data_IF_035381376108
#
_entry.id   IF_035381376108
#
_cell.length_a   1.000
_cell.length_b   1.000
_cell.length_c   1.000
_cell.angle_alpha   90.00
_cell.angle_beta   90.00
_cell.angle_gamma   90.00
#
_symmetry.space_group_name_H-M   'P 1'
#
loop_
_entity.id
_entity.type
_entity.pdbx_description
1 polymer ?
#
# COMPACT_ATOMS: atom_id res chain seq x y z
N UNK A 1 3.95 -2.29 -24.07
CA UNK A 1 5.36 -2.20 -23.65
C UNK A 1 5.27 -2.41 -22.35
N UNK A 2 5.05 -1.61 -21.75
CA UNK A 2 5.13 -1.38 -20.21
C UNK A 2 4.25 -2.49 -19.38
N UNK A 3 3.43 -2.77 -20.05
CA UNK A 3 2.64 -3.77 -19.52
C UNK A 3 3.22 -5.46 -19.28
N UNK A 4 4.06 -5.52 -20.71
CA UNK A 4 4.78 -6.86 -20.72
C UNK A 4 5.95 -6.67 -19.45
N UNK A 5 6.36 -5.78 -19.50
CA UNK A 5 7.50 -5.53 -18.78
C UNK A 5 7.23 -5.64 -17.25
N UNK A 6 5.95 -4.79 -16.82
CA UNK A 6 5.53 -4.76 -15.47
C UNK A 6 5.21 -6.26 -15.09
N UNK A 7 4.31 -7.08 -15.93
CA UNK A 7 4.46 -8.74 -15.67
C UNK A 7 5.56 -9.33 -15.87
N UNK A 8 6.78 -9.10 -16.69
CA UNK A 8 8.07 -10.16 -16.48
C UNK A 8 8.47 -9.49 -14.96
N UNK A 9 8.60 -8.47 -14.68
CA UNK A 9 9.06 -8.09 -13.54
C UNK A 9 8.43 -8.90 -12.27
N UNK A 10 7.10 -8.41 -12.25
CA UNK A 10 6.29 -9.69 -10.91
C UNK A 10 6.47 -10.40 -10.98
N UNK A 11 6.77 -11.82 -11.98
CA UNK A 11 6.99 -12.82 -11.72
C UNK A 11 8.70 -12.94 -11.59
N UNK A 12 9.49 -12.13 -11.61
CA UNK A 12 10.54 -12.78 -11.49
C UNK A 12 10.82 -11.79 -10.07
N UNK A 13 10.30 -10.96 -9.30
CA UNK A 13 9.63 -10.98 -8.08
C UNK A 13 9.05 -11.65 -7.28
N UNK A 14 8.66 -12.56 -7.46
CA UNK A 14 7.69 -13.22 -6.93
C UNK A 14 8.68 -13.90 -6.09
N UNK A 15 8.30 -14.18 -5.02
CA UNK A 15 8.99 -15.35 -3.92
C UNK A 15 8.37 -15.74 -2.75
N UNK A 16 8.69 -16.89 -2.21
CA UNK A 16 7.57 -17.57 -1.06
C UNK A 16 8.11 -16.24 0.18
N UNK A 17 8.99 -15.67 0.34
CA UNK A 17 9.32 -14.01 1.77
C UNK A 17 8.48 -12.96 1.21
N UNK A 18 7.70 -12.89 -0.21
CA UNK A 18 7.38 -11.78 -0.09
C UNK A 18 5.77 -12.11 -1.20
N UNK A 19 5.03 -11.06 -0.85
CA UNK A 19 3.66 -10.69 -1.62
C UNK A 19 3.90 -9.39 -2.85
N UNK A 20 3.69 -9.75 -4.01
CA UNK A 20 3.70 -9.11 -5.05
C UNK A 20 2.19 -8.56 -5.41
N UNK A 21 1.76 -7.19 -5.29
CA UNK A 21 0.31 -6.49 -5.64
C UNK A 21 0.68 -5.74 -7.09
N UNK A 22 -0.36 -5.72 -7.40
CA UNK A 22 -0.24 -4.01 -8.31
C UNK A 22 -0.84 -2.99 -8.74
N UNK A 23 -0.76 -1.99 -9.14
CA UNK A 23 -1.50 -0.74 -9.52
C UNK A 23 -2.36 -0.69 -8.06
N UNK A 24 -1.53 0.26 -6.85
CA UNK A 24 -2.37 0.06 -5.55
C UNK A 24 -2.31 1.68 -5.46
N UNK A 25 -3.26 2.59 -5.21
CA UNK A 25 -3.68 3.43 -5.06
C UNK A 25 -3.12 4.48 -3.90
N UNK A 26 -1.80 5.07 -3.74
CA UNK A 26 -0.75 5.41 -2.68
C UNK A 26 -1.51 6.93 -2.07
N UNK A 27 -1.93 7.38 -2.53
CA UNK A 27 -2.71 8.93 -2.17
C UNK A 27 -3.16 8.50 -0.54
N UNK A 28 -2.77 9.84 0.30
CA UNK A 28 -3.87 9.83 1.85
C UNK A 28 -4.07 10.49 2.02
N UNK A 29 -4.26 11.85 1.60
CA UNK A 29 -5.23 12.76 1.67
C UNK A 29 -6.18 13.33 0.61
N UNK A 30 -5.58 12.31 -0.62
CA UNK A 30 -6.21 12.92 -2.26
C UNK A 30 -6.43 11.69 -2.46
N UNK A 31 -7.08 10.41 -2.44
CA UNK A 31 -7.08 8.85 -2.61
C UNK A 31 -7.20 9.31 -4.46
N UNK A 32 -6.47 8.09 -4.89
CA UNK A 32 -6.48 8.13 -6.19
C UNK A 32 -5.57 8.62 -6.97
N UNK A 33 -5.10 10.09 -6.13
CA UNK A 33 -4.01 10.80 -7.19
C UNK A 33 -2.93 10.16 -7.58
N UNK A 34 -2.19 9.01 -6.87
CA UNK A 34 -1.06 8.33 -6.78
C UNK A 34 -1.53 6.96 -6.78
N UNK A 35 -0.80 6.30 -8.21
CA UNK A 35 -1.27 4.85 -7.91
C UNK A 35 0.37 3.78 -8.28
N UNK A 36 1.00 3.87 -7.41
CA UNK A 36 1.97 3.07 -7.36
C UNK A 36 1.73 1.51 -8.29
N UNK A 37 2.49 1.36 -9.39
CA UNK A 37 2.67 0.47 -10.08
C UNK A 37 2.76 -1.26 -9.57
N UNK A 38 4.03 -1.19 -9.11
CA UNK A 38 3.89 -2.57 -8.26
C UNK A 38 4.42 -2.23 -6.59
N UNK A 39 3.55 -3.32 -5.57
CA UNK A 39 4.18 -2.96 -4.07
C UNK A 39 4.17 -4.54 -3.88
N UNK A 40 5.66 -4.63 -3.51
CA UNK A 40 6.11 -5.97 -2.34
C UNK A 40 5.91 -5.72 -1.05
N UNK A 41 5.03 -6.77 -0.34
CA UNK A 41 5.01 -6.76 1.11
C UNK A 41 5.92 -7.75 1.45
N UNK A 42 6.91 -7.51 2.63
CA UNK A 42 7.61 -8.78 3.04
C UNK A 42 6.77 -8.81 4.42
N UNK A 43 6.48 -10.49 4.44
CA UNK A 43 5.68 -10.93 5.91
C UNK A 43 6.30 -10.48 7.27
N UNK A 44 5.21 -9.36 7.90
CA UNK A 44 6.11 -9.37 9.62
C UNK A 44 5.53 -10.40 10.35
N UNK A 45 5.60 -10.68 11.67
CA UNK A 45 5.56 -11.62 12.49
C UNK A 45 3.94 -11.93 12.77
N UNK A 46 2.94 -11.14 12.54
CA UNK A 46 1.60 -11.25 12.57
C UNK A 46 1.18 -11.93 10.94
N UNK A 47 1.77 -11.90 9.99
CA UNK A 47 1.24 -12.58 8.66
C UNK A 47 0.52 -13.75 8.90
N UNK A 48 0.85 -14.95 9.48
CA UNK A 48 0.12 -15.94 9.31
C UNK A 48 -1.19 -16.05 10.24
N UNK A 49 -0.99 -15.07 11.10
CA UNK A 49 -2.19 -15.12 11.89
C UNK A 49 -3.10 -13.87 11.27
N UNK A 50 -2.90 -13.03 10.49
CA UNK A 50 -3.60 -12.37 9.27
C UNK A 50 -4.10 -13.31 8.74
N UNK A 51 -3.57 -14.38 7.65
CA UNK A 51 -4.00 -14.97 6.75
C UNK A 51 -4.77 -16.25 7.37
N UNK A 52 -4.90 -16.55 8.75
CA UNK A 52 -5.75 -17.46 9.48
C UNK A 52 -7.15 -16.98 9.54
N UNK A 53 -7.31 -15.43 9.51
CA UNK A 53 -8.35 -15.00 9.66
C UNK A 53 -9.02 -15.12 8.27
N UNK A 54 -9.18 -14.94 7.45
CA UNK A 54 -9.56 -15.05 6.40
C UNK A 54 -8.52 -14.82 4.94
N UNK A 55 -9.14 -15.68 3.85
CA UNK A 55 -8.20 -15.66 2.19
C UNK A 55 -8.74 -14.37 1.66
N UNK A 56 -9.50 -13.84 2.41
CA UNK A 56 -10.17 -12.56 1.35
C UNK A 56 -9.83 -10.68 2.13
N UNK A 57 -10.36 -9.87 1.35
CA UNK A 57 -9.86 -8.76 1.96
C UNK A 57 -11.26 -8.31 3.21
N UNK A 58 -10.72 -8.69 4.17
CA UNK A 58 -11.24 -7.34 5.49
C UNK A 58 -12.05 -5.90 5.00
N UNK A 59 -13.12 -5.39 5.13
CA UNK A 59 -13.09 -4.19 5.26
C UNK A 59 -12.39 -3.48 6.01
N UNK A 60 -11.47 -2.38 5.87
CA UNK A 60 -11.15 -1.46 6.50
C UNK A 60 -11.37 -0.84 7.73
N UNK A 61 -13.17 -0.62 7.48
CA UNK A 61 -13.73 0.28 8.84
C UNK A 61 -14.05 -0.94 9.88
N UNK A 62 -14.39 -2.42 9.19
CA UNK A 62 -14.37 -3.08 10.05
C UNK A 62 -13.29 -3.60 10.55
N UNK A 63 -11.90 -3.18 10.46
CA UNK A 63 -10.37 -3.30 10.92
C UNK A 63 -10.17 -2.24 11.84
N UNK A 64 -10.83 -1.07 11.62
CA UNK A 64 -10.52 0.32 12.25
C UNK A 64 -11.81 0.15 13.45
N UNK A 65 -12.44 -0.44 13.26
CA UNK A 65 -13.77 -0.95 14.53
C UNK A 65 -12.93 -1.29 15.46
N UNK A 66 -13.41 -1.06 17.03
CA UNK A 66 -12.89 -1.76 18.20
C UNK A 66 -13.79 -2.49 18.92
N UNK A 67 -13.93 -3.61 18.09
CA UNK A 67 -14.89 -4.84 17.89
C UNK A 67 -13.67 -5.80 18.04
N UNK A 68 -13.19 -6.60 19.57
CA UNK A 68 -12.53 -7.47 19.90
C UNK A 68 -13.31 -8.68 19.63
N UNK A 69 -12.71 -10.06 20.33
CA UNK A 69 -13.46 -11.27 20.13
C UNK A 69 -13.86 -11.48 21.55
N UNK A 70 -13.90 -11.01 22.75
CA UNK A 70 -13.70 -11.09 23.85
C UNK A 70 -15.41 -10.49 24.20
N UNK A 71 -15.98 -9.63 23.60
CA UNK A 71 -17.11 -8.74 23.55
C UNK A 71 -18.18 -8.98 22.83
N UNK A 72 -19.21 -8.80 22.14
CA UNK A 72 -20.08 -8.65 21.42
C UNK A 72 -20.49 -6.83 21.68
N UNK A 73 -20.67 -5.99 20.29
CA UNK A 73 -20.48 -4.73 20.66
C UNK A 73 -21.61 -3.96 19.61
N UNK A 74 -22.34 -2.87 20.39
CA UNK A 74 -23.86 -3.02 19.44
C UNK A 74 -23.13 -1.98 18.00
N UNK A 75 -23.74 -2.36 16.75
CA UNK A 75 -23.13 -2.13 15.28
C UNK A 75 -22.59 -0.26 15.38
N UNK A 76 -23.89 0.45 16.08
CA UNK A 76 -23.83 1.70 16.00
C UNK A 76 -22.52 2.64 16.88
N UNK A 77 -22.37 1.27 17.83
CA UNK A 77 -21.38 2.02 18.57
C UNK A 77 -20.06 1.75 18.14
N UNK A 78 -19.86 0.66 17.36
CA UNK A 78 -18.74 -0.23 16.83
C UNK A 78 -17.97 0.55 15.47
N UNK A 79 -18.88 0.83 14.30
CA UNK A 79 -18.67 1.83 13.20
C UNK A 79 -19.27 2.87 12.91
N UNK A 80 -18.37 3.63 13.35
CA UNK A 80 -18.67 5.36 12.86
C UNK A 80 -19.18 5.65 11.28
N UNK A 81 -19.91 5.02 11.21
CA UNK A 81 -20.57 5.22 9.78
C UNK A 81 -22.20 5.63 9.29
N UNK A 82 -22.97 6.25 8.49
CA UNK A 82 -23.59 5.95 8.47
C UNK A 82 -24.76 4.71 8.21
N UNK A 83 -26.03 4.39 8.81
CA UNK A 83 -26.47 2.92 9.54
C UNK A 83 -26.40 2.26 7.73
N UNK A 84 -26.59 2.16 6.82
CA UNK A 84 -26.88 1.66 5.16
C UNK A 84 -25.48 1.09 5.54
N UNK A 85 -24.33 2.30 5.18
CA UNK A 85 -22.57 1.72 5.08
C UNK A 85 -22.90 0.75 6.34
N UNK A 86 -22.86 1.04 7.38
CA UNK A 86 -22.41 0.29 8.73
C UNK A 86 -23.12 -0.95 8.34
N UNK A 87 -24.53 -0.96 7.84
CA UNK A 87 -24.94 -2.97 7.32
C UNK A 87 -24.42 -3.57 6.22
N UNK A 88 -23.68 -2.93 5.29
CA UNK A 88 -22.50 -3.66 4.61
C UNK A 88 -21.34 -3.24 4.64
N UNK A 89 -20.95 -3.11 5.86
CA UNK A 89 -19.46 -3.15 6.34
C UNK A 89 -19.76 -4.48 7.28
N UNK A 90 -20.66 -4.66 7.66
CA UNK A 90 -20.87 -5.48 8.73
C UNK A 90 -20.96 -7.14 7.80
N UNK A 91 -22.14 -6.82 6.75
CA UNK A 91 -22.38 -7.62 6.08
C UNK A 91 -21.41 -8.45 5.05
N UNK A 92 -20.48 -7.59 4.82
CA UNK A 92 -19.39 -8.30 4.26
C UNK A 92 -18.04 -8.95 5.24
N UNK A 93 -18.18 -7.85 6.02
CA UNK A 93 -17.09 -8.63 7.26
C UNK A 93 -17.55 -10.21 7.96
N UNK A 94 -18.85 -10.37 8.04
CA UNK A 94 -19.32 -11.55 8.10
C UNK A 94 -19.59 -12.45 7.26
N UNK A 95 -18.89 -12.05 5.91
CA UNK A 95 -18.73 -12.77 4.50
C UNK A 95 -17.64 -13.33 4.75
N UNK A 96 -16.74 -12.71 5.02
CA UNK A 96 -14.97 -13.13 4.81
C UNK A 96 -14.99 -13.92 6.05
N UNK A 97 -16.10 -13.80 7.11
CA UNK A 97 -15.79 -14.76 8.56
C UNK A 97 -14.64 -13.29 9.59
N UNK A 98 -14.47 -12.51 9.40
CA UNK A 98 -14.02 -11.24 10.37
C UNK A 98 -14.45 -11.15 11.63
N UNK A 99 -16.07 -11.29 11.00
CA UNK A 99 -17.32 -10.56 12.25
C UNK A 99 -18.11 -11.56 12.54
N UNK A 100 -18.42 -12.12 13.41
CA UNK A 100 -19.63 -12.71 13.80
C UNK A 100 -21.36 -11.62 14.58
N UNK A 101 -21.90 -11.91 13.72
CA UNK A 101 -23.54 -10.92 14.21
C UNK A 101 -24.37 -11.24 14.92
N UNK A 102 -25.28 -10.81 15.85
CA UNK A 102 -26.13 -11.42 17.05
C UNK A 102 -27.23 -10.59 16.56
N UNK A 103 -27.88 -10.42 17.44
CA UNK A 103 -29.33 -9.65 18.05
C UNK A 103 -29.20 -9.94 20.04
N UNK A 104 -28.80 -8.88 20.84
CA UNK A 104 -29.19 -8.60 22.35
C UNK A 104 -29.95 -7.84 21.95
N UNK A 105 -31.31 -8.10 23.13
CA UNK A 105 -32.73 -7.20 23.12
C UNK A 105 -32.81 -6.19 21.98
N UNK A 106 -32.95 -6.54 20.94
CA UNK A 106 -33.57 -6.64 19.56
C UNK A 106 -32.64 -5.61 18.82
N UNK A 107 -31.15 -5.75 19.36
CA UNK A 107 -30.26 -4.65 18.63
C UNK A 107 -29.56 -5.12 17.93
N UNK A 108 -28.74 -5.19 17.11
CA UNK A 108 -27.55 -5.86 16.38
C UNK A 108 -25.91 -5.37 17.12
N UNK A 109 -25.63 -6.67 17.36
CA UNK A 109 -24.49 -6.40 18.18
C UNK A 109 -23.28 -7.45 17.34
N UNK A 110 -21.85 -7.36 17.41
CA UNK A 110 -21.21 -7.71 16.38
C UNK A 110 -19.77 -8.25 17.30
N UNK A 111 -19.01 -8.82 17.03
CA UNK A 111 -18.01 -9.39 17.68
C UNK A 111 -17.11 -10.18 17.00
N UNK A 112 -15.56 -9.60 16.93
CA UNK A 112 -14.67 -9.98 15.92
C UNK A 112 -14.22 -11.97 16.34
N UNK A 113 -13.94 -12.12 15.22
CA UNK A 113 -13.75 -14.14 15.19
C UNK A 113 -12.17 -14.03 16.13
N UNK A 114 -11.34 -13.62 15.84
CA UNK A 114 -10.19 -13.33 16.10
C UNK A 114 -9.62 -11.98 16.28
N UNK A 115 -8.53 -11.82 16.99
CA UNK A 115 -8.20 -9.96 16.98
C UNK A 115 -7.16 -9.91 16.12
N UNK A 116 -7.20 -8.89 14.76
CA UNK A 116 -6.55 -8.41 14.03
C UNK A 116 -5.40 -8.12 14.22
N UNK A 117 -4.39 -8.91 13.90
CA UNK A 117 -2.62 -8.60 14.17
C UNK A 117 -2.16 -7.38 13.49
N UNK A 118 -1.49 -6.47 14.37
CA UNK A 118 -1.02 -5.17 13.74
C UNK A 118 0.48 -4.94 13.31
N UNK A 119 0.84 -6.18 13.49
CA UNK A 119 2.60 -6.40 13.14
C UNK A 119 2.48 -7.58 11.99
N UNK A 120 1.62 -7.87 11.01
CA UNK A 120 1.47 -8.62 9.96
C UNK A 120 2.81 -7.82 8.58
N UNK A 121 2.77 -6.90 8.33
CA UNK A 121 3.31 -6.21 7.77
C UNK A 121 4.54 -5.59 7.97
N UNK A 122 6.16 -6.53 7.50
CA UNK A 122 7.23 -6.42 8.07
C UNK A 122 7.63 -5.10 7.29
N UNK A 123 7.42 -5.34 5.78
CA UNK A 123 7.52 -4.05 5.14
C UNK A 123 7.19 -3.57 3.85
N UNK A 124 7.10 -2.53 3.21
CA UNK A 124 5.72 -2.32 1.54
C UNK A 124 7.45 -1.62 0.92
N UNK A 125 7.92 -1.96 -0.50
CA UNK A 125 8.40 -1.19 -1.61
C UNK A 125 7.58 -0.84 -2.39
N UNK A 126 7.65 0.07 -2.99
CA UNK A 126 6.97 0.33 -3.97
C UNK A 126 8.32 0.67 -5.20
N UNK A 127 7.73 -0.24 -6.08
CA UNK A 127 8.51 0.03 -7.50
C UNK A 127 8.05 -0.04 -8.69
N UNK A 128 8.30 1.29 -9.18
CA UNK A 128 7.87 2.43 -10.02
C UNK A 128 8.62 1.72 -11.79
N UNK A 129 7.25 1.39 -12.87
CA UNK A 129 8.05 0.71 -14.09
C UNK A 129 7.83 1.54 -15.25
N UNK A 130 9.06 2.41 -15.40
CA UNK A 130 9.23 2.70 -16.79
C UNK A 130 10.32 2.40 -17.70
N UNK A 131 10.06 1.25 -18.46
CA UNK A 131 11.06 0.53 -19.16
C UNK A 131 11.88 1.75 -20.77
N UNK A 132 11.21 1.96 -20.57
CA UNK A 132 11.74 3.49 -21.73
C UNK A 132 12.24 4.70 -21.18
N UNK A 133 12.93 5.08 -20.86
CA UNK A 133 13.65 6.59 -20.18
C UNK A 133 13.63 7.36 -21.15
N UNK A 134 13.20 7.28 -22.56
CA UNK A 134 13.69 8.33 -23.46
C UNK A 134 11.87 9.58 -23.36
N UNK A 135 11.01 8.20 -22.56
CA UNK A 135 9.82 8.89 -22.54
C UNK A 135 9.39 8.97 -21.40
N UNK A 136 9.84 9.29 -20.40
CA UNK A 136 9.54 9.44 -19.24
C UNK A 136 8.18 9.56 -18.61
N UNK A 137 7.52 10.76 -19.25
CA UNK A 137 5.98 11.03 -18.83
C UNK A 137 6.25 12.29 -17.40
N UNK A 138 5.41 11.60 -16.52
CA UNK A 138 4.86 12.30 -15.25
C UNK A 138 6.15 11.52 -14.28
N UNK A 139 7.61 10.22 -14.71
CA UNK A 139 7.85 9.34 -13.68
C UNK A 139 8.72 10.32 -12.58
N UNK A 140 9.22 11.93 -12.94
CA UNK A 140 9.85 12.61 -11.98
C UNK A 140 9.46 12.80 -10.76
N UNK A 141 7.75 13.37 -10.87
CA UNK A 141 6.83 13.71 -10.31
C UNK A 141 6.07 12.59 -9.39
N UNK A 142 5.89 11.47 -10.24
CA UNK A 142 5.24 10.85 -9.29
C UNK A 142 6.73 10.04 -8.06
N UNK A 143 7.91 9.54 -8.69
CA UNK A 143 9.08 9.33 -7.72
C UNK A 143 9.70 10.65 -6.44
N UNK A 144 9.25 11.71 -6.70
CA UNK A 144 9.29 12.88 -6.01
C UNK A 144 7.94 12.63 -5.27
N UNK A 145 6.78 12.40 -5.18
CA UNK A 145 5.57 12.73 -4.30
C UNK A 145 6.21 10.90 -3.67
N UNK A 146 6.59 10.02 -3.92
CA UNK A 146 6.70 8.75 -2.99
C UNK A 146 7.96 9.17 -2.22
N UNK A 147 9.16 9.99 -2.30
CA UNK A 147 9.84 10.08 -1.42
C UNK A 147 9.63 11.26 -0.75
N UNK A 148 8.51 12.07 -0.96
CA UNK A 148 8.30 13.21 -0.11
C UNK A 148 7.27 12.66 0.64
N UNK A 149 6.34 11.80 0.36
CA UNK A 149 5.23 11.41 1.29
C UNK A 149 6.47 10.27 2.47
N UNK A 150 6.78 9.50 1.91
CA UNK A 150 7.13 8.17 2.75
C UNK A 150 6.36 7.16 3.31
N UNK A 151 5.54 7.10 1.87
CA UNK A 151 5.05 5.78 2.68
C UNK A 151 5.16 4.56 2.52
N UNK A 152 6.64 4.56 1.66
CA UNK A 152 6.90 2.97 1.85
C UNK A 152 8.39 3.38 2.45
N UNK A 153 8.88 2.00 2.45
CA UNK A 153 10.19 1.86 3.34
C UNK A 153 11.21 2.28 2.73
N UNK A 154 11.05 1.39 1.17
CA UNK A 154 11.65 1.66 0.26
C UNK A 154 10.86 2.14 -1.38
N UNK A 155 11.64 3.04 -2.14
CA UNK A 155 11.05 3.35 -3.14
C UNK A 155 12.16 2.98 -4.51
N UNK A 156 11.75 2.08 -5.57
CA UNK A 156 12.80 1.53 -6.68
C UNK A 156 11.98 2.30 -8.00
N UNK A 157 12.67 2.35 -8.91
CA UNK A 157 12.58 2.62 -10.56
C UNK A 157 12.67 1.58 -11.27
N UNK A 158 12.17 0.59 -11.80
CA UNK A 158 12.86 -0.52 -12.89
C UNK A 158 12.41 -0.12 -13.89
N UNK A 159 13.99 -0.66 -14.84
CA UNK A 159 13.77 -0.05 -16.13
C UNK A 159 14.30 -0.91 -17.11
N UNK A 160 14.00 -0.82 -18.23
CA UNK A 160 14.68 -1.81 -19.66
C UNK A 160 16.10 -0.47 -20.49
N UNK A 161 16.15 0.51 -19.91
CA UNK A 161 17.36 1.46 -20.70
C UNK A 161 18.52 1.27 -19.72
N UNK A 162 18.93 1.86 -20.79
CA UNK A 162 20.63 2.12 -20.06
C UNK A 162 20.30 3.53 -19.04
N UNK A 163 20.69 3.01 -18.16
CA UNK A 163 20.66 4.63 -17.16
C UNK A 163 22.25 4.94 -17.12
N UNK A 164 21.84 6.13 -17.22
CA UNK A 164 23.22 7.20 -17.66
C UNK A 164 23.16 8.10 -16.32
N UNK A 165 23.87 8.72 -16.18
CA UNK A 165 24.23 9.70 -14.80
C UNK A 165 23.37 10.83 -14.69
N UNK A 166 22.77 11.33 -16.23
CA UNK A 166 21.99 12.62 -16.37
C UNK A 166 20.20 12.04 -16.10
N UNK A 167 20.36 10.51 -16.36
CA UNK A 167 19.30 10.03 -16.20
C UNK A 167 19.15 10.09 -14.18
N UNK A 168 20.38 9.48 -13.67
CA UNK A 168 20.06 10.06 -12.36
C UNK A 168 20.14 11.00 -11.46
N UNK A 169 20.54 11.92 -11.87
CA UNK A 169 20.41 13.11 -11.90
C UNK A 169 18.75 13.71 -11.50
N UNK A 170 17.94 13.38 -12.49
CA UNK A 170 16.44 13.38 -12.06
C UNK A 170 15.87 12.81 -11.22
N UNK A 171 16.33 11.75 -10.69
CA UNK A 171 15.48 11.06 -9.81
C UNK A 171 16.18 11.02 -8.49
N UNK A 172 15.13 11.38 -7.52
CA UNK A 172 15.56 11.61 -5.99
C UNK A 172 16.82 10.82 -5.50
N UNK A 173 17.32 11.35 -4.71
CA UNK A 173 18.66 10.23 -4.48
C UNK A 173 18.04 9.17 -3.24
N UNK A 174 17.09 9.10 -2.80
CA UNK A 174 16.79 7.64 -1.66
C UNK A 174 15.93 7.12 -2.85
N UNK A 175 15.40 6.94 -3.90
CA UNK A 175 15.17 6.47 -4.98
C UNK A 175 16.05 5.28 -5.04
N UNK A 176 15.91 4.02 -5.11
CA UNK A 176 16.75 2.80 -6.06
C UNK A 176 16.31 2.33 -7.34
N UNK A 177 17.04 1.79 -8.21
CA UNK A 177 17.04 1.83 -9.93
C UNK A 177 17.73 0.45 -10.22
N UNK A 178 17.17 -0.02 -10.48
CA UNK A 178 16.95 -1.18 -11.35
C UNK A 178 16.42 -1.08 -12.98
N UNK A 179 17.94 -2.04 -13.02
CA UNK A 179 18.02 -2.04 -14.63
C UNK A 179 17.31 -3.68 -14.93
N UNK A 180 16.43 -3.67 -15.77
CA UNK A 180 15.66 -5.21 -16.05
C UNK A 180 15.47 -5.70 -17.25
N UNK A 181 16.14 -6.90 -17.91
CA UNK A 181 15.45 -7.40 -18.41
C UNK A 181 14.43 -8.24 -18.65
N UNK A 182 12.81 -8.21 -19.59
CA UNK A 182 12.26 -8.71 -19.30
C UNK A 182 11.82 -10.16 -19.96
N UNK A 183 12.80 -10.21 -20.82
CA UNK A 183 13.09 -11.04 -21.89
C UNK A 183 13.87 -12.33 -21.14
N UNK A 184 14.66 -12.02 -20.22
CA UNK A 184 15.56 -13.19 -19.49
C UNK A 184 15.39 -13.21 -18.11
N UNK A 185 14.86 -11.96 -17.32
CA UNK A 185 14.05 -12.12 -15.82
C UNK A 185 15.65 -11.16 -15.17
N UNK A 186 16.36 -10.83 -16.12
CA UNK A 186 18.07 -10.59 -15.23
C UNK A 186 17.57 -8.93 -14.65
N UNK A 187 18.10 -8.85 -13.23
CA UNK A 187 17.97 -7.73 -12.69
C UNK A 187 18.99 -7.62 -12.19
N UNK A 188 19.56 -6.37 -12.37
CA UNK A 188 20.70 -5.28 -12.22
C UNK A 188 20.48 -4.41 -11.29
N UNK A 189 20.98 -4.61 -9.86
CA UNK A 189 20.86 -2.43 -9.09
C UNK A 189 22.17 -1.92 -9.62
N UNK A 190 21.68 -0.22 -10.26
CA UNK A 190 22.62 0.41 -10.81
C UNK A 190 22.70 1.82 -9.56
N UNK A 191 21.05 1.50 -8.74
CA UNK A 191 21.77 2.18 -7.36
C UNK A 191 20.92 1.44 -6.28
N UNK A 192 21.08 1.20 -5.60
CA UNK A 192 20.64 0.84 -3.71
C UNK A 192 19.41 1.65 -3.34
N UNK A 193 18.17 1.56 -2.98
CA UNK A 193 17.25 2.77 -2.37
C UNK A 193 18.01 2.89 -1.13
N UNK A 194 17.68 4.11 -0.61
CA UNK A 194 17.83 4.33 0.79
C UNK A 194 16.48 4.29 1.42
N UNK A 195 16.54 3.67 2.81
CA UNK A 195 15.12 3.62 3.46
C UNK A 195 15.28 5.01 3.67
N UNK A 196 13.26 4.91 3.87
CA UNK A 196 12.83 5.58 3.97
C UNK A 196 11.97 5.89 5.62
N UNK A 197 11.60 6.57 5.81
CA UNK A 197 10.89 6.27 7.35
C UNK A 197 9.17 6.26 7.39
N UNK A 198 8.74 5.63 7.63
CA UNK A 198 7.64 5.41 7.70
C UNK A 198 6.21 5.99 8.42
N UNK A 199 7.16 6.57 9.82
CA UNK A 199 6.92 6.38 11.12
C UNK A 199 7.64 8.11 11.47
N UNK A 200 7.82 8.93 10.42
CA UNK A 200 8.45 10.02 10.06
C UNK A 200 6.64 10.47 9.42
N UNK A 201 6.70 11.97 10.00
CA UNK A 201 5.59 13.08 9.10
C UNK A 201 6.00 12.80 7.40
N UNK A 202 5.25 13.04 6.16
CA UNK A 202 5.42 13.27 5.17
C UNK A 202 4.79 14.12 4.67
N UNK A 203 5.00 14.73 3.34
CA UNK A 203 4.34 15.53 2.48
C UNK A 203 3.89 14.85 1.40
N UNK A 204 2.18 15.47 1.15
CA UNK A 204 1.69 14.74 0.36
C UNK A 204 1.65 16.08 -0.70
N UNK A 205 2.28 16.16 -1.78
CA UNK A 205 2.17 17.32 -3.11
C UNK A 205 0.29 16.72 -3.79
N UNK A 206 -0.07 17.55 -3.34
CA UNK A 206 -2.11 17.85 -3.50
C UNK A 206 -1.68 18.25 -4.96
N UNK A 207 -0.58 19.43 -5.65
CA UNK A 207 -0.67 20.07 -7.49
C UNK A 207 0.30 20.36 -7.32
N UNK A 208 1.08 20.21 -8.27
CA UNK A 208 2.16 21.22 -8.80
C UNK A 208 1.77 22.07 -9.86
N UNK A 209 2.30 23.20 -9.99
CA UNK A 209 2.37 24.02 -10.70
C UNK A 209 3.75 25.06 -10.58
N UNK A 210 4.59 25.90 -12.11
CA UNK A 210 5.41 25.76 -12.19
C UNK A 210 6.38 26.72 -11.44
N UNK A 211 5.78 27.53 -10.17
CA UNK A 211 6.31 28.39 -9.51
C UNK A 211 5.55 28.24 -8.08
N UNK A 212 4.59 26.91 -7.75
CA UNK A 212 4.15 26.67 -6.57
C UNK A 212 3.69 25.46 -6.66
N UNK A 213 3.85 24.34 -5.23
CA UNK A 213 3.47 23.23 -5.29
C UNK A 213 2.18 23.26 -4.15
N UNK A 214 1.23 22.87 -4.14
CA UNK A 214 0.23 22.25 -2.82
C UNK A 214 0.15 21.40 -2.20
N UNK A 215 0.74 21.16 -1.04
CA UNK A 215 0.92 20.10 -0.06
C UNK A 215 0.34 20.36 1.26
N UNK A 216 0.48 18.65 1.58
CA UNK A 216 -0.75 18.78 2.71
C UNK A 216 0.36 17.67 3.55
N UNK A 217 0.41 17.95 4.89
CA UNK A 217 1.29 17.29 6.24
C UNK A 217 0.63 16.06 6.52
N UNK A 218 1.20 14.91 6.31
CA UNK A 218 0.74 13.84 6.73
C UNK A 218 1.20 13.37 7.88
N UNK A 219 0.41 13.42 8.69
CA UNK A 219 1.00 12.38 9.96
C UNK A 219 1.17 11.22 9.88
N UNK A 220 2.33 9.91 11.14
CA UNK A 220 2.51 8.78 10.80
C UNK A 220 0.99 7.84 11.12
N UNK A 221 0.15 7.89 11.78
CA UNK A 221 -1.27 7.30 12.21
C UNK A 221 -2.08 7.05 10.68
N UNK A 222 -2.19 8.26 9.56
CA UNK A 222 -2.65 8.67 8.45
C UNK A 222 -2.08 7.55 7.37
N UNK A 223 -0.73 7.42 7.47
CA UNK A 223 0.32 7.09 6.74
C UNK A 223 0.13 5.21 6.92
N UNK A 224 0.02 5.14 8.23
CA UNK A 224 -0.08 3.57 8.99
C UNK A 224 -1.31 3.17 8.53
N UNK A 225 -2.33 3.93 8.39
CA UNK A 225 -3.72 3.42 8.43
C UNK A 225 -3.67 2.89 6.44
N UNK A 226 -2.75 4.43 6.21
CA UNK A 226 -2.99 3.74 4.40
C UNK A 226 -2.03 2.06 4.30
N UNK A 227 -0.81 2.40 4.87
CA UNK A 227 -0.32 1.34 4.37
C UNK A 227 -0.83 0.17 4.86
N UNK A 228 -1.67 0.10 5.74
CA UNK A 228 -2.62 -1.48 6.30
C UNK A 228 -3.48 -1.72 4.67
N UNK A 229 -4.15 -0.48 4.48
CA UNK A 229 -5.17 -0.44 3.01
C UNK A 229 -4.71 -1.19 1.86
N UNK A 230 -3.10 -0.45 1.64
CA UNK A 230 -2.26 -1.22 0.83
C UNK A 230 -1.84 -2.16 0.75
N UNK A 231 -1.92 -2.91 1.83
CA UNK A 231 -1.25 -4.41 2.92
C UNK A 231 -2.40 -5.55 2.07
N UNK A 232 -3.64 -4.88 2.35
CA UNK A 232 -4.51 -5.91 2.33
C UNK A 232 -5.36 -5.88 1.38
N UNK A 233 -4.68 -5.34 0.14
CA UNK A 233 -5.16 -5.78 -1.77
C UNK A 233 -4.23 -6.63 -2.38
#
# INVERSE_FOLDING_TARGET
MEYRFELALCAALESPDRVVARQLGAGVETPGTRIVDVCLLSPGPGFDDRAAVSADRIPDPAIEAAVGPGEAVPVRDAIDLPPDRAAAVVERAVEVGYLERERRNGRPVVRATARYPEDWVGGLVAVENKPDLGTPGDLEAQLRYDAALGLFDEVVLATASYVTRAHLNRIPDAVGVWRFDPETGERKVVREPTPLDPDAPGVEIVEERPSRADVALVGPEAKARKRRRIAER
#
